data_IF_771770465012
#
_entry.id   IF_771770465012
#
_cell.length_a   1.000
_cell.length_b   1.000
_cell.length_c   1.000
_cell.angle_alpha   90.00
_cell.angle_beta   90.00
_cell.angle_gamma   90.00
#
_symmetry.space_group_name_H-M   'P 1'
#
loop_
_entity.id
_entity.type
_entity.pdbx_description
1 polymer ?
#
# COMPACT_ATOMS: atom_id res chain seq x y z
N UNK A 1 -0.77 4.52 -13.60
CA UNK A 1 -0.97 6.12 -13.16
C UNK A 1 -1.06 6.22 -14.91
N UNK A 2 -0.94 5.69 -15.84
CA UNK A 2 -1.31 6.51 -17.06
C UNK A 2 -2.90 6.78 -17.42
N UNK A 3 -3.63 5.76 -16.96
CA UNK A 3 -4.92 6.31 -17.30
C UNK A 3 -5.68 6.84 -15.71
N UNK A 4 -4.96 7.05 -14.68
CA UNK A 4 -4.87 7.99 -14.01
C UNK A 4 -5.41 9.47 -14.26
N UNK A 5 -4.26 9.76 -14.39
CA UNK A 5 -3.99 11.20 -15.67
C UNK A 5 -4.55 11.39 -16.92
N UNK A 6 -5.68 10.38 -17.30
CA UNK A 6 -6.27 10.89 -18.35
C UNK A 6 -7.54 11.23 -17.56
N UNK A 7 -8.13 10.22 -16.72
CA UNK A 7 -8.98 10.59 -15.75
C UNK A 7 -8.77 11.81 -15.21
N UNK A 8 -7.84 12.04 -14.45
CA UNK A 8 -7.57 13.57 -13.74
C UNK A 8 -8.15 14.25 -15.31
N UNK A 9 -7.25 14.38 -15.70
CA UNK A 9 -7.68 15.31 -17.09
C UNK A 9 -8.55 15.47 -18.01
N UNK A 10 -9.29 14.43 -18.08
CA UNK A 10 -10.39 14.60 -18.53
C UNK A 10 -11.87 15.25 -17.27
N UNK A 11 -11.18 14.93 -16.08
CA UNK A 11 -12.15 16.00 -14.95
C UNK A 11 -12.05 17.22 -14.76
N UNK A 12 -10.48 17.68 -15.14
CA UNK A 12 -10.38 18.83 -15.22
C UNK A 12 -10.94 19.78 -16.55
N UNK A 13 -10.99 19.21 -17.34
CA UNK A 13 -12.21 20.04 -18.95
C UNK A 13 -13.68 20.78 -18.10
N UNK A 14 -14.26 19.93 -17.43
CA UNK A 14 -14.98 20.53 -16.93
C UNK A 14 -15.13 21.33 -15.88
N UNK A 15 -15.76 22.48 -15.99
CA UNK A 15 -15.57 24.18 -15.54
C UNK A 15 -15.62 24.03 -13.84
N UNK A 16 -14.85 24.19 -13.16
CA UNK A 16 -14.64 24.74 -11.81
C UNK A 16 -14.06 23.09 -10.83
N UNK A 17 -13.29 22.13 -11.49
CA UNK A 17 -12.98 20.75 -10.86
C UNK A 17 -12.20 21.04 -9.81
N UNK A 18 -11.86 20.37 -8.97
CA UNK A 18 -10.66 20.40 -7.58
C UNK A 18 -9.93 19.09 -7.87
N UNK A 19 -8.86 18.70 -8.64
CA UNK A 19 -8.54 17.32 -8.87
C UNK A 19 -7.22 17.07 -7.99
N UNK A 20 -7.05 16.17 -7.26
CA UNK A 20 -5.80 16.18 -6.23
C UNK A 20 -5.37 14.41 -6.49
N UNK A 21 -4.04 14.49 -6.81
CA UNK A 21 -3.46 13.74 -6.64
C UNK A 21 -2.57 13.41 -5.52
N UNK A 22 -2.57 12.30 -4.86
CA UNK A 22 -1.98 12.10 -3.54
C UNK A 22 -0.83 11.00 -3.80
N UNK A 23 0.26 10.57 -3.63
CA UNK A 23 1.16 9.84 -3.55
C UNK A 23 1.96 10.01 -2.30
N UNK A 24 2.43 8.40 -1.91
CA UNK A 24 3.85 8.47 -0.87
C UNK A 24 4.78 10.00 -1.08
N UNK A 25 5.49 10.05 -1.60
CA UNK A 25 6.17 11.25 -2.25
C UNK A 25 6.20 11.83 -3.58
N UNK A 26 6.97 12.72 -3.85
CA UNK A 26 6.90 13.51 -5.28
C UNK A 26 7.72 12.45 -6.14
N UNK A 27 8.21 11.71 -6.29
CA UNK A 27 9.22 11.63 -7.14
C UNK A 27 8.42 10.00 -7.63
N UNK A 28 7.72 9.39 -6.98
CA UNK A 28 6.59 8.10 -7.46
C UNK A 28 5.43 9.26 -7.72
N UNK A 29 4.66 10.15 -7.70
CA UNK A 29 3.54 11.15 -8.29
C UNK A 29 3.93 11.62 -9.70
N UNK A 30 5.59 11.84 -9.85
CA UNK A 30 5.55 12.64 -10.66
C UNK A 30 5.40 12.39 -12.44
N UNK A 31 5.53 11.10 -12.58
CA UNK A 31 4.18 10.32 -13.65
C UNK A 31 3.16 11.01 -13.84
N UNK A 32 2.66 10.36 -13.18
CA UNK A 32 1.08 11.52 -13.52
C UNK A 32 1.33 13.19 -13.50
N UNK A 33 1.74 13.55 -13.02
CA UNK A 33 1.56 15.10 -13.43
C UNK A 33 1.96 15.49 -14.40
N UNK A 34 3.55 14.76 -14.62
CA UNK A 34 4.28 15.06 -15.80
C UNK A 34 2.94 14.65 -16.96
N UNK A 35 2.10 13.40 -17.06
CA UNK A 35 1.62 13.32 -18.01
C UNK A 35 0.04 14.18 -18.34
N UNK A 36 -0.39 14.79 -17.14
CA UNK A 36 -1.45 15.65 -16.87
C UNK A 36 -0.96 17.10 -17.89
N UNK A 37 0.15 17.13 -17.30
CA UNK A 37 0.71 18.74 -17.58
C UNK A 37 1.24 18.51 -19.28
N UNK A 38 1.64 17.32 -19.75
CA UNK A 38 1.80 17.36 -21.17
C UNK A 38 0.66 17.23 -21.84
N UNK A 39 -0.53 16.49 -21.67
CA UNK A 39 -1.63 16.60 -22.17
C UNK A 39 -2.11 17.58 -21.79
N UNK A 40 -2.02 18.63 -20.92
CA UNK A 40 -2.42 20.35 -21.52
C UNK A 40 -1.54 21.21 -22.41
N UNK A 41 -0.58 20.68 -22.17
CA UNK A 41 0.29 21.57 -23.40
C UNK A 41 -0.43 21.05 -24.60
N UNK A 42 0.07 19.64 -25.11
CA UNK A 42 -0.51 19.25 -26.45
C UNK A 42 -1.78 19.46 -27.07
N UNK A 43 -2.73 19.29 -26.33
CA UNK A 43 -3.96 19.79 -26.37
C UNK A 43 -4.43 21.47 -26.43
N UNK A 44 -3.14 22.60 -26.33
CA UNK A 44 -3.13 23.76 -26.14
C UNK A 44 -4.66 24.10 -24.83
N UNK A 45 -4.46 23.65 -24.13
CA UNK A 45 -5.40 23.93 -22.49
C UNK A 45 -5.04 25.24 -22.12
N UNK A 46 -6.05 26.46 -22.47
CA UNK A 46 -5.45 27.82 -21.33
C UNK A 46 -5.23 27.33 -19.83
N UNK A 47 -4.19 27.58 -19.63
CA UNK A 47 -4.03 28.01 -18.02
C UNK A 47 -3.78 29.50 -17.48
N UNK A 48 -4.16 29.88 -16.49
CA UNK A 48 -4.47 30.88 -15.85
C UNK A 48 -3.41 30.72 -14.66
N UNK A 49 -2.52 29.77 -13.99
CA UNK A 49 -1.67 29.31 -13.21
C UNK A 49 -0.61 27.88 -13.50
N UNK A 50 0.34 27.90 -13.54
CA UNK A 50 1.49 26.68 -13.54
C UNK A 50 2.53 27.28 -12.45
N UNK A 51 2.41 26.38 -11.37
CA UNK A 51 3.70 26.26 -10.69
C UNK A 51 4.16 25.18 -10.27
N UNK A 52 4.99 25.05 -10.91
CA UNK A 52 6.07 23.62 -11.34
C UNK A 52 6.53 23.12 -9.69
N UNK A 53 7.07 24.45 -8.82
CA UNK A 53 7.61 23.95 -7.36
C UNK A 53 6.34 23.48 -6.45
N UNK A 54 5.07 23.76 -6.29
CA UNK A 54 4.00 23.59 -5.52
C UNK A 54 3.15 22.74 -6.11
N UNK A 55 3.62 22.17 -7.25
CA UNK A 55 3.07 21.07 -8.07
C UNK A 55 1.45 21.31 -8.50
N UNK A 56 1.13 22.72 -8.74
CA UNK A 56 -0.40 23.57 -9.06
C UNK A 56 -0.71 23.79 -10.30
N UNK A 57 -1.78 23.22 -11.11
CA UNK A 57 -2.12 23.85 -12.47
C UNK A 57 -3.47 24.07 -12.30
N UNK A 58 -4.24 25.38 -12.93
CA UNK A 58 -5.22 26.64 -12.71
C UNK A 58 -5.35 26.64 -14.05
N UNK A 59 -6.33 26.29 -14.90
CA UNK A 59 -7.00 26.49 -16.12
C UNK A 59 -8.09 27.67 -15.82
N UNK A 60 -7.76 28.05 -17.04
CA UNK A 60 -8.53 29.24 -17.05
C UNK A 60 -10.31 28.92 -17.13
N UNK A 61 -11.20 27.92 -17.20
CA UNK A 61 -12.27 27.23 -16.68
C UNK A 61 -12.34 27.22 -15.26
N UNK A 62 -11.49 27.58 -14.45
CA UNK A 62 -11.57 27.66 -12.93
C UNK A 62 -11.22 26.57 -12.57
N UNK A 63 -10.69 25.27 -13.14
CA UNK A 63 -10.28 23.74 -12.49
C UNK A 63 -9.10 23.89 -12.37
N UNK A 64 -8.82 23.14 -11.08
CA UNK A 64 -7.06 23.09 -10.85
C UNK A 64 -7.02 22.17 -10.60
N UNK A 65 -5.59 21.00 -11.13
CA UNK A 65 -4.69 19.95 -10.89
C UNK A 65 -3.71 20.98 -9.71
N UNK A 66 -3.91 19.78 -8.68
CA UNK A 66 -2.64 19.56 -7.37
C UNK A 66 -2.44 18.16 -7.56
N UNK A 67 -0.83 17.89 -7.71
CA UNK A 67 -0.04 17.20 -6.90
C UNK A 67 0.26 17.15 -5.70
N UNK A 68 0.05 16.01 -4.26
CA UNK A 68 0.87 15.98 -2.92
C UNK A 68 1.34 15.10 -2.38
N UNK A 69 2.40 15.00 -1.64
CA UNK A 69 2.89 14.22 -0.92
C UNK A 69 2.04 13.92 0.11
N UNK A 70 2.01 12.35 0.38
CA UNK A 70 1.59 11.92 1.92
C UNK A 70 2.61 12.35 3.36
N UNK A 71 3.85 12.50 2.71
CA UNK A 71 5.10 12.44 3.50
C UNK A 71 5.04 13.90 3.89
N UNK A 72 4.17 14.94 3.47
CA UNK A 72 4.07 16.74 4.02
C UNK A 72 2.32 16.32 4.34
N UNK A 73 1.76 15.88 5.22
CA UNK A 73 0.90 15.84 6.12
C UNK A 73 -0.15 17.26 6.15
N UNK A 74 0.61 18.37 6.24
CA UNK A 74 -0.14 20.01 6.52
C UNK A 74 -0.44 19.96 5.10
N UNK A 75 -0.08 19.32 4.38
CA UNK A 75 -0.47 19.99 2.63
C UNK A 75 -1.67 19.28 2.68
N UNK A 76 -2.35 18.22 3.38
CA UNK A 76 -3.39 17.52 2.74
C UNK A 76 -4.45 18.61 3.39
N UNK A 77 -4.47 18.97 4.71
CA UNK A 77 -5.40 19.53 5.04
C UNK A 77 -5.77 20.77 4.35
N UNK A 78 -7.47 20.62 5.10
CA UNK A 78 -8.29 22.03 4.85
C UNK A 78 -8.36 22.35 3.06
N UNK A 79 -8.19 21.11 2.49
CA UNK A 79 -8.53 21.11 0.78
C UNK A 79 -9.99 20.54 0.66
N UNK A 80 -10.39 20.90 -0.97
CA UNK A 80 -11.35 20.16 -1.31
C UNK A 80 -11.50 19.67 -2.63
N UNK A 81 -11.89 18.29 -2.68
CA UNK A 81 -11.42 17.65 -4.42
C UNK A 81 -12.93 16.93 -4.66
N UNK A 82 -12.87 17.51 -5.90
CA UNK A 82 -14.52 16.57 -6.49
C UNK A 82 -13.52 15.05 -7.11
N UNK A 83 -12.35 14.99 -7.83
CA UNK A 83 -11.55 13.72 -7.43
C UNK A 83 -10.19 13.76 -7.27
N UNK A 84 -10.52 12.78 -6.35
CA UNK A 84 -9.08 12.53 -5.77
C UNK A 84 -8.45 10.97 -6.00
N UNK A 85 -7.50 11.11 -6.06
CA UNK A 85 -6.73 9.93 -6.64
C UNK A 85 -5.44 9.63 -5.87
N UNK A 86 -5.85 8.44 -5.36
CA UNK A 86 -4.42 8.08 -4.51
C UNK A 86 -3.61 7.22 -5.09
N UNK A 87 -2.48 7.35 -5.43
CA UNK A 87 -1.28 6.53 -6.26
C UNK A 87 -0.58 5.83 -4.93
N UNK A 88 0.00 4.99 -5.31
CA UNK A 88 0.57 3.69 -4.23
C UNK A 88 0.04 4.06 -3.11
N UNK A 89 -1.39 3.88 -3.28
CA UNK A 89 -1.88 3.64 -1.81
C UNK A 89 -2.05 2.78 -0.31
N UNK A 90 -1.20 1.55 -1.05
CA UNK A 90 -1.03 0.28 -0.45
C UNK A 90 0.29 1.00 0.69
N UNK A 91 1.10 1.77 0.53
CA UNK A 91 2.26 2.21 1.18
C UNK A 91 1.63 3.30 1.97
N UNK A 92 0.48 4.15 1.99
CA UNK A 92 0.28 5.42 2.41
C UNK A 92 -0.77 4.48 3.39
N UNK A 93 -0.32 5.16 4.43
CA UNK A 93 -0.84 4.98 5.96
C UNK A 93 -2.65 5.19 5.97
N UNK A 94 -3.48 4.36 6.33
CA UNK A 94 -4.92 4.53 6.38
C UNK A 94 -5.07 5.95 6.92
N UNK A 95 -4.50 5.47 8.06
CA UNK A 95 -5.06 7.02 9.01
C UNK A 95 -4.71 8.66 7.97
N UNK A 96 -4.11 8.56 7.02
CA UNK A 96 -3.94 9.85 6.35
C UNK A 96 -5.10 10.30 5.63
N UNK A 97 -5.47 9.10 5.22
CA UNK A 97 -7.22 8.63 4.38
C UNK A 97 -8.41 8.79 5.28
N UNK A 98 -8.27 8.47 6.08
CA UNK A 98 -9.42 8.40 6.72
C UNK A 98 -9.43 9.76 7.70
N UNK A 99 -8.89 10.72 8.59
CA UNK A 99 -8.70 11.49 8.69
C UNK A 99 -8.47 12.86 7.73
N UNK A 100 -7.58 13.16 7.41
CA UNK A 100 -7.60 13.82 6.05
C UNK A 100 -7.72 13.90 4.50
N UNK A 101 -7.64 13.11 4.09
CA UNK A 101 -8.14 12.90 2.36
C UNK A 101 -9.81 12.89 2.39
N UNK A 102 -10.60 12.18 3.37
CA UNK A 102 -11.81 11.95 3.46
C UNK A 102 -12.71 13.44 3.90
N UNK A 103 -12.19 13.64 4.62
CA UNK A 103 -12.92 15.32 4.49
C UNK A 103 -12.66 16.14 3.48
N UNK A 104 -11.66 16.28 2.62
CA UNK A 104 -11.79 16.75 1.10
C UNK A 104 -12.62 16.35 0.33
N UNK A 105 -12.89 15.23 0.17
CA UNK A 105 -14.04 14.69 -0.81
C UNK A 105 -15.56 14.93 0.03
N UNK A 106 -16.10 15.47 1.41
CA UNK A 106 -17.32 15.97 1.75
C UNK A 106 -17.76 17.25 0.96
N UNK A 107 -16.72 18.07 0.73
CA UNK A 107 -17.13 19.51 0.03
C UNK A 107 -18.11 19.51 -0.87
N UNK A 108 -17.75 18.26 -1.68
CA UNK A 108 -18.53 18.45 -3.08
C UNK A 108 -19.66 17.03 -3.11
N UNK A 109 -20.90 17.43 -3.67
CA UNK A 109 -21.73 16.37 -3.56
C UNK A 109 -21.85 15.15 -4.29
N UNK A 110 -20.89 15.42 -5.49
CA UNK A 110 -20.78 13.88 -6.05
C UNK A 110 -19.02 13.68 -6.64
N UNK A 111 -18.46 14.00 -5.11
CA UNK A 111 -16.87 13.92 -5.28
C UNK A 111 -16.64 12.44 -5.49
N UNK A 112 -15.19 11.80 -5.62
CA UNK A 112 -14.96 10.51 -6.31
C UNK A 112 -13.79 10.27 -5.77
N UNK A 113 -13.30 9.18 -5.42
CA UNK A 113 -11.92 8.77 -4.96
C UNK A 113 -11.16 7.57 -5.79
N UNK A 114 -10.32 7.45 -6.48
CA UNK A 114 -9.88 6.23 -7.01
C UNK A 114 -8.36 5.98 -6.25
N UNK A 115 -8.80 4.87 -5.73
CA UNK A 115 -6.97 3.84 -5.12
C UNK A 115 -6.39 3.04 -6.21
N UNK A 116 -4.93 3.65 -6.54
CA UNK A 116 -4.02 2.51 -7.49
C UNK A 116 -3.18 2.35 -6.58
N UNK A 117 -3.13 1.10 -6.66
CA UNK A 117 -1.68 0.69 -6.43
C UNK A 117 -1.34 -1.11 -6.34
N UNK A 118 -0.28 -1.60 -6.53
CA UNK A 118 -0.04 -2.87 -5.99
C UNK A 118 -0.35 -3.88 -4.81
N UNK A 119 -0.82 -4.80 -4.67
CA UNK A 119 -1.39 -5.06 -3.37
C UNK A 119 -0.19 -5.25 -2.62
N UNK A 120 -0.63 -4.99 -0.89
CA UNK A 120 0.69 -5.32 -0.27
C UNK A 120 -0.14 -6.28 0.99
N UNK A 121 -0.61 -7.15 0.65
CA UNK A 121 -0.87 -8.50 1.26
C UNK A 121 -2.35 -8.05 2.16
N UNK A 122 -2.87 -9.46 2.59
CA UNK A 122 -4.34 -9.05 3.06
C UNK A 122 -4.59 -8.39 4.22
N UNK A 123 -3.50 -7.91 5.17
CA UNK A 123 -3.11 -7.31 6.07
C UNK A 123 -3.24 -5.93 6.20
N UNK A 124 -3.06 -5.58 4.90
CA UNK A 124 -2.90 -4.45 4.37
C UNK A 124 -4.79 -3.80 4.64
N UNK A 125 -5.06 -2.29 4.88
CA UNK A 125 -6.20 -1.84 4.69
C UNK A 125 -6.64 -1.74 3.35
N UNK A 126 -6.17 -1.36 2.34
CA UNK A 126 -6.43 -1.60 0.99
C UNK A 126 -7.23 -2.79 0.53
N UNK A 127 -6.93 -3.72 0.98
CA UNK A 127 -7.42 -5.21 1.10
C UNK A 127 -8.94 -5.40 1.22
N UNK A 128 -9.36 -4.22 2.37
CA UNK A 128 -10.64 -4.09 3.14
C UNK A 128 -11.61 -3.20 1.95
N UNK A 129 -10.55 -2.58 1.80
CA UNK A 129 -11.44 -1.44 0.42
C UNK A 129 -11.67 -2.00 -0.83
N UNK A 130 -10.88 -2.91 -1.06
CA UNK A 130 -10.55 -3.14 -2.60
C UNK A 130 -12.42 -4.53 -2.28
N UNK A 131 -12.03 -5.44 -0.77
CA UNK A 131 -13.37 -6.23 -0.55
C UNK A 131 -15.26 -5.56 -1.17
N UNK A 132 -14.84 -4.39 -0.45
CA UNK A 132 -16.64 -3.36 -0.85
C UNK A 132 -16.55 -3.27 -2.14
N UNK A 133 -15.72 -3.29 -3.39
CA UNK A 133 -16.08 -3.36 -4.61
C UNK A 133 -17.23 -4.78 -4.96
N UNK A 134 -16.63 -5.67 -4.06
CA UNK A 134 -17.76 -7.15 -4.56
C UNK A 134 -19.11 -6.98 -3.43
N UNK A 135 -18.87 -6.12 -2.52
CA UNK A 135 -19.72 -5.78 -1.07
C UNK A 135 -21.05 -5.39 -1.81
N UNK A 136 -22.61 -6.02 -1.45
CA UNK A 136 -23.76 -5.16 -1.97
C UNK A 136 -24.13 -4.03 -1.08
N UNK A 137 -23.06 -4.28 0.66
CA UNK A 137 -23.75 -2.98 0.82
C UNK A 137 -22.98 -1.60 0.66
N UNK A 138 -22.01 -1.97 -0.65
CA UNK A 138 -21.33 -0.85 -0.92
C UNK A 138 -21.48 -0.02 -2.13
N UNK A 139 -23.01 0.07 -2.13
CA UNK A 139 -23.16 0.32 -3.86
C UNK A 139 -22.40 1.16 -4.81
N UNK A 140 -21.76 2.09 -3.70
CA UNK A 140 -21.04 2.97 -4.68
C UNK A 140 -19.60 2.82 -4.64
N UNK A 141 -19.15 1.36 -4.69
CA UNK A 141 -17.76 0.81 -4.10
C UNK A 141 -17.58 0.33 -5.67
N UNK A 142 -16.27 0.10 -6.30
CA UNK A 142 -16.05 -0.65 -7.62
C UNK A 142 -14.70 -0.95 -7.29
N UNK A 143 -14.35 -2.23 -7.37
CA UNK A 143 -13.17 -3.06 -7.49
C UNK A 143 -12.75 -3.66 -8.97
N UNK A 144 -11.42 -3.50 -8.87
CA UNK A 144 -10.40 -3.84 -9.97
C UNK A 144 -9.36 -4.58 -10.09
N UNK A 145 -8.79 -5.63 -10.87
CA UNK A 145 -7.49 -6.24 -11.14
C UNK A 145 -7.22 -6.41 -12.06
N UNK A 146 -5.95 -5.41 -12.32
CA UNK A 146 -5.36 -5.55 -13.68
C UNK A 146 -3.92 -6.03 -13.86
N UNK A 147 -3.99 -7.79 -13.71
CA UNK A 147 -2.50 -8.27 -13.88
C UNK A 147 -1.76 -7.74 -15.10
N UNK A 148 -0.49 -8.41 -15.11
CA UNK A 148 0.26 -7.84 -16.31
C UNK A 148 -0.20 -8.70 -17.62
N UNK A 149 -1.12 -9.67 -18.01
CA UNK A 149 -1.84 -10.27 -18.87
C UNK A 149 -3.12 -8.82 -19.22
N UNK A 150 -2.92 -7.80 -18.96
CA UNK A 150 -3.97 -7.41 -19.43
C UNK A 150 -3.19 -6.10 -19.76
N UNK A 151 -2.04 -5.91 -20.05
CA UNK A 151 -0.82 -5.01 -20.66
C UNK A 151 0.13 -5.34 -21.51
N UNK A 152 -0.73 -4.94 -22.95
CA UNK A 152 -0.51 -5.37 -24.08
C UNK A 152 1.16 -4.90 -25.09
N UNK A 153 1.69 -4.31 -23.95
CA UNK A 153 2.84 -3.47 -24.11
C UNK A 153 4.36 -4.78 -23.26
N UNK A 154 3.69 -5.98 -22.43
CA UNK A 154 4.33 -6.53 -21.22
C UNK A 154 4.78 -7.72 -22.96
N UNK A 155 6.11 -8.07 -22.97
CA UNK A 155 6.09 -9.21 -23.66
C UNK A 155 6.53 -10.52 -22.81
N UNK A 156 6.11 -11.62 -23.20
CA UNK A 156 6.28 -13.25 -22.49
C UNK A 156 7.55 -13.44 -21.55
N UNK A 157 9.31 -12.81 -22.94
CA UNK A 157 10.20 -13.02 -22.48
C UNK A 157 10.30 -12.38 -21.39
N UNK A 158 9.34 -10.94 -21.17
CA UNK A 158 9.94 -10.10 -20.12
C UNK A 158 9.58 -10.31 -18.79
N UNK A 159 8.55 -10.71 -18.58
CA UNK A 159 7.41 -12.01 -18.17
C UNK A 159 8.53 -12.92 -17.59
N UNK A 160 9.02 -13.72 -17.94
CA UNK A 160 9.53 -15.06 -18.33
C UNK A 160 10.92 -14.86 -17.23
N UNK A 161 12.10 -13.10 -17.71
CA UNK A 161 12.82 -12.82 -17.06
C UNK A 161 12.71 -12.41 -15.76
N UNK A 162 11.33 -12.02 -15.63
CA UNK A 162 11.19 -11.68 -14.21
C UNK A 162 10.71 -12.22 -13.47
N UNK A 163 10.02 -13.39 -13.82
CA UNK A 163 9.44 -15.06 -12.89
C UNK A 163 10.83 -15.81 -12.96
N UNK A 164 11.99 -15.22 -12.74
CA UNK A 164 12.89 -16.29 -12.33
C UNK A 164 14.13 -15.41 -11.55
N UNK A 165 13.92 -14.06 -11.98
CA UNK A 165 14.58 -12.64 -11.27
C UNK A 165 14.29 -12.96 -9.61
N UNK A 166 12.80 -13.26 -9.18
CA UNK A 166 12.32 -12.51 -8.26
C UNK A 166 11.74 -13.73 -7.55
N UNK A 167 11.24 -13.66 -5.97
CA UNK A 167 10.53 -15.02 -5.53
C UNK A 167 9.01 -15.28 -6.14
N UNK A 168 8.81 -16.46 -6.21
CA UNK A 168 7.03 -16.69 -6.42
C UNK A 168 6.24 -15.84 -5.84
N UNK A 169 6.17 -15.62 -4.48
CA UNK A 169 5.44 -14.89 -3.60
C UNK A 169 5.52 -13.42 -4.11
N UNK A 170 6.83 -12.28 -4.61
CA UNK A 170 7.11 -11.30 -5.20
C UNK A 170 6.52 -11.23 -6.51
N UNK A 171 6.46 -12.26 -7.20
CA UNK A 171 6.24 -12.55 -8.86
C UNK A 171 4.65 -12.38 -8.35
N UNK A 172 3.72 -12.97 -7.38
CA UNK A 172 2.01 -12.76 -7.71
C UNK A 172 1.78 -11.59 -6.88
N UNK A 173 2.39 -10.71 -6.59
CA UNK A 173 2.03 -9.58 -6.12
C UNK A 173 2.11 -8.31 -7.12
N UNK A 174 3.55 -8.08 -7.56
CA UNK A 174 3.80 -7.26 -8.46
C UNK A 174 3.46 -7.49 -9.90
N UNK A 175 3.00 -8.41 -10.36
CA UNK A 175 2.69 -8.55 -11.64
C UNK A 175 1.30 -9.64 -12.09
N UNK A 176 1.08 -10.69 -11.00
CA UNK A 176 -0.31 -11.54 -11.12
C UNK A 176 -1.17 -10.68 -10.12
N UNK A 177 -0.98 -9.37 -9.63
CA UNK A 177 -1.74 -8.60 -8.69
C UNK A 177 -2.49 -9.62 -7.50
N UNK A 178 -1.84 -10.54 -7.07
CA UNK A 178 -2.48 -11.47 -6.05
C UNK A 178 -2.38 -10.96 -4.31
N UNK A 179 -3.53 -10.53 -3.99
CA UNK A 179 -3.40 -10.68 -2.40
C UNK A 179 -3.08 -11.57 -1.20
N UNK A 180 -1.41 -11.71 -1.77
CA UNK A 180 -0.34 -12.85 -0.74
C UNK A 180 -1.33 -12.47 1.14
N UNK A 181 -0.75 -13.84 1.65
CA UNK A 181 -1.35 -13.51 2.80
C UNK A 181 -0.16 -13.30 3.65
N UNK A 182 1.10 -12.95 3.39
CA UNK A 182 2.59 -12.49 3.78
C UNK A 182 3.08 -11.98 3.22
N UNK A 183 2.77 -10.20 3.69
CA UNK A 183 3.91 -9.60 3.81
C UNK A 183 5.53 -9.65 4.78
N UNK A 184 5.28 -10.09 5.49
CA UNK A 184 6.48 -10.82 6.66
C UNK A 184 6.62 -12.59 6.92
N UNK A 185 6.06 -13.42 6.08
CA UNK A 185 6.45 -14.58 6.05
C UNK A 185 8.35 -14.62 5.73
N UNK A 186 9.23 -14.58 6.64
CA UNK A 186 10.10 -14.91 6.45
C UNK A 186 10.62 -16.23 5.80
N UNK A 187 9.68 -16.86 6.56
CA UNK A 187 9.28 -19.01 5.52
C UNK A 187 8.49 -19.24 4.97
N UNK A 188 8.58 -19.08 3.44
CA UNK A 188 7.87 -19.47 2.69
C UNK A 188 7.27 -20.50 2.87
N UNK A 189 8.44 -21.73 3.35
CA UNK A 189 7.43 -22.97 3.20
C UNK A 189 6.71 -23.49 4.45
N UNK A 190 6.41 -22.67 5.74
CA UNK A 190 5.69 -22.55 6.97
C UNK A 190 4.41 -23.21 6.53
N UNK A 191 3.84 -24.26 6.80
CA UNK A 191 2.60 -24.71 6.46
C UNK A 191 1.92 -25.08 8.37
N UNK A 192 0.98 -23.89 8.80
CA UNK A 192 1.23 -24.54 10.04
C UNK A 192 0.56 -25.27 10.72
N UNK A 193 0.07 -26.12 9.59
CA UNK A 193 -1.05 -27.59 9.55
C UNK A 193 0.44 -28.78 9.63
N UNK A 194 1.23 -28.23 9.54
CA UNK A 194 2.32 -29.64 9.50
C UNK A 194 3.07 -29.51 10.72
N UNK A 195 3.66 -27.80 10.66
CA UNK A 195 4.82 -27.58 11.64
C UNK A 195 4.76 -27.24 13.03
N UNK A 196 3.28 -26.51 13.35
CA UNK A 196 2.36 -26.02 14.41
C UNK A 196 2.14 -27.20 14.49
N UNK A 197 2.14 -27.96 15.57
CA UNK A 197 1.55 -29.17 16.20
C UNK A 197 1.94 -29.41 18.11
N UNK A 198 1.18 -29.74 18.98
CA UNK A 198 1.01 -30.10 20.09
C UNK A 198 2.55 -31.29 20.21
N UNK A 199 3.73 -30.36 20.81
CA UNK A 199 4.77 -31.27 21.69
C UNK A 199 4.25 -32.19 22.27
N UNK A 200 4.69 -33.43 22.53
CA UNK A 200 4.54 -34.90 24.35
C UNK A 200 5.80 -34.99 23.69
N UNK A 201 6.23 -34.46 24.91
CA UNK A 201 7.29 -35.71 25.46
C UNK A 201 8.75 -36.15 25.20
N UNK A 202 9.29 -35.39 24.02
CA UNK A 202 10.80 -35.81 23.61
C UNK A 202 11.47 -35.46 24.19
N UNK A 203 12.84 -36.14 24.79
CA UNK A 203 14.35 -35.72 25.30
C UNK A 203 14.80 -34.77 24.31
N UNK A 204 15.17 -33.75 24.41
CA UNK A 204 15.78 -32.74 23.59
C UNK A 204 17.12 -33.15 24.03
N UNK A 205 18.32 -33.39 23.10
CA UNK A 205 19.67 -33.51 23.25
C UNK A 205 20.23 -32.51 23.65
N UNK A 206 19.84 -30.89 22.93
CA UNK A 206 20.13 -29.66 23.57
C UNK A 206 18.81 -28.49 23.55
N UNK A 207 18.85 -27.67 24.28
CA UNK A 207 17.95 -26.43 24.36
C UNK A 207 18.84 -25.26 24.66
N UNK A 208 18.14 -24.33 23.82
CA UNK A 208 19.00 -23.05 23.77
C UNK A 208 18.05 -22.19 23.48
N UNK A 209 17.92 -20.99 24.24
CA UNK A 209 17.45 -20.09 24.26
C UNK A 209 17.80 -18.94 23.69
N UNK A 210 17.01 -17.80 22.45
CA UNK A 210 17.02 -16.23 22.25
C UNK A 210 16.66 -15.40 22.59
N UNK A 211 16.61 -14.03 22.98
CA UNK A 211 16.22 -13.22 23.62
C UNK A 211 16.93 -11.83 22.55
N UNK A 212 15.50 -11.49 21.97
CA UNK A 212 15.72 -10.17 20.98
C UNK A 212 14.93 -9.19 22.13
N UNK A 213 15.51 -7.64 22.87
CA UNK A 213 14.90 -6.94 23.38
C UNK A 213 14.32 -5.24 22.44
N UNK A 214 13.20 -5.01 22.62
CA UNK A 214 13.10 -3.93 21.74
C UNK A 214 12.14 -2.49 22.84
N UNK A 215 12.59 -1.56 22.74
CA UNK A 215 11.81 -0.34 23.67
C UNK A 215 10.34 -0.24 23.03
N UNK A 216 10.31 -0.09 21.69
CA UNK A 216 9.33 0.46 21.12
C UNK A 216 8.74 -0.67 20.30
N UNK A 217 9.72 -2.11 19.69
CA UNK A 217 9.30 -2.64 19.44
C UNK A 217 8.50 -4.03 20.35
N UNK A 218 8.28 -5.04 19.96
CA UNK A 218 8.18 -6.34 21.02
C UNK A 218 9.70 -6.72 21.58
N UNK A 219 9.59 -7.12 22.73
CA UNK A 219 10.28 -8.24 23.11
C UNK A 219 10.63 -9.66 22.90
N UNK A 220 10.92 -10.75 22.69
CA UNK A 220 10.84 -11.76 21.83
C UNK A 220 11.71 -12.76 22.76
N UNK A 221 11.16 -13.43 23.55
CA UNK A 221 12.27 -14.59 23.75
C UNK A 221 11.85 -15.90 23.82
N UNK A 222 12.45 -16.83 22.78
CA UNK A 222 12.30 -17.74 22.45
C UNK A 222 13.29 -18.96 22.99
N UNK A 223 12.47 -20.42 23.22
CA UNK A 223 13.41 -21.27 23.23
C UNK A 223 13.35 -22.52 22.41
N UNK A 224 14.18 -23.09 22.10
CA UNK A 224 14.46 -24.02 21.30
C UNK A 224 15.08 -25.18 21.49
N UNK A 225 14.37 -26.36 21.31
CA UNK A 225 15.07 -27.90 21.72
C UNK A 225 15.91 -28.40 20.08
N UNK A 226 16.39 -29.33 20.64
CA UNK A 226 17.09 -30.14 19.48
C UNK A 226 16.84 -31.33 19.41
N UNK A 227 16.84 -32.35 19.15
CA UNK A 227 16.22 -33.83 18.96
C UNK A 227 17.41 -34.65 18.84
N UNK A 228 18.41 -34.47 18.00
CA UNK A 228 19.73 -34.63 17.14
C UNK A 228 19.16 -34.85 16.04
N UNK A 229 17.95 -34.43 14.97
CA UNK A 229 17.45 -33.97 13.76
C UNK A 229 17.25 -33.06 13.55
N UNK A 230 15.84 -32.43 14.45
CA UNK A 230 15.10 -31.60 14.13
C UNK A 230 15.29 -30.65 14.98
N UNK A 231 14.81 -29.12 14.72
CA UNK A 231 14.88 -27.66 15.80
C UNK A 231 13.40 -28.03 16.50
N UNK A 232 12.94 -27.59 17.30
CA UNK A 232 11.70 -27.24 17.57
C UNK A 232 11.88 -25.55 18.54
N UNK A 233 10.82 -24.97 18.28
CA UNK A 233 9.82 -23.62 19.30
C UNK A 233 9.52 -24.57 20.08
N UNK A 234 9.65 -24.67 21.17
CA UNK A 234 8.97 -25.33 22.62
C UNK A 234 8.73 -24.29 23.52
N UNK A 235 8.61 -22.86 23.60
CA UNK A 235 8.32 -21.97 24.33
C UNK A 235 8.52 -20.65 23.67
N UNK A 236 7.64 -19.80 23.96
CA UNK A 236 7.87 -18.20 23.41
C UNK A 236 7.10 -17.29 24.44
N UNK A 237 7.75 -16.13 24.75
CA UNK A 237 7.01 -15.20 25.40
C UNK A 237 7.25 -13.79 25.01
N UNK A 238 6.45 -13.32 24.07
CA UNK A 238 6.16 -12.25 24.26
C UNK A 238 5.68 -10.85 25.09
N UNK A 239 6.61 -9.92 24.62
CA UNK A 239 6.26 -8.30 25.77
C UNK A 239 6.35 -7.57 24.78
N UNK A 240 5.60 -6.31 25.35
CA UNK A 240 5.82 -4.66 24.71
C UNK A 240 5.81 -3.80 25.98
N UNK A 241 7.11 -3.05 25.91
CA UNK A 241 7.17 -1.51 26.57
C UNK A 241 7.42 -2.21 27.89
N UNK A 242 8.07 -3.45 28.19
CA UNK A 242 8.61 -3.93 29.46
C UNK A 242 9.87 -3.38 29.75
N UNK A 243 9.84 -3.11 31.15
CA UNK A 243 10.92 -2.84 31.52
C UNK A 243 12.18 -4.49 31.64
N UNK A 244 13.49 -3.86 31.83
CA UNK A 244 14.83 -4.54 31.87
C UNK A 244 14.68 -6.01 32.91
N UNK A 245 13.82 -5.26 34.11
CA UNK A 245 13.69 -6.07 34.74
C UNK A 245 12.35 -6.63 34.86
N UNK A 246 11.26 -6.24 34.41
CA UNK A 246 9.82 -7.63 34.67
C UNK A 246 10.22 -8.48 32.94
N UNK A 247 11.05 -8.17 31.90
CA UNK A 247 11.40 -9.38 31.49
C UNK A 247 12.45 -9.98 32.19
N UNK A 248 13.49 -10.31 32.60
CA UNK A 248 14.08 -10.66 33.32
C UNK A 248 13.27 -11.44 34.29
N UNK A 249 12.06 -11.27 34.96
CA UNK A 249 11.37 -11.94 36.08
C UNK A 249 10.53 -12.70 35.13
N UNK A 250 10.32 -12.56 34.15
CA UNK A 250 9.01 -13.15 33.10
C UNK A 250 9.82 -14.52 32.52
N UNK A 251 10.97 -13.94 32.09
CA UNK A 251 12.12 -15.69 31.46
C UNK A 251 13.25 -16.30 32.64
#
# INVERSE_FOLDING_TARGET
SYAAAILAFAKLLEPGQQVMVVAPNFSLSSIIWDYVTDLIKQLDIEVDKFNQKDKVVKLINGSVFRLLSANNRDSLVGRAANLLIVDEAAIIPNEYFTRDLRLALSTFKDSRCLWISTPRGKGNYLYNYFLRGDDKEYEDWGSSIHSWRSNPLLSEKDIDEARRSITRALFAQEYECEWTTTESQIYEALDEAKHINDYVGERFAEVLAGLDVGYRDENVFVVIGFDGENYFIIDEYVSKESTTSELASAI
#
